data_IF_615427978120
#
_entry.id   IF_615427978120
#
_cell.length_a   1.000
_cell.length_b   1.000
_cell.length_c   1.000
_cell.angle_alpha   90.00
_cell.angle_beta   90.00
_cell.angle_gamma   90.00
#
_symmetry.space_group_name_H-M   'P 1'
#
loop_
_entity.id
_entity.type
_entity.pdbx_description
1 polymer ?
#
# COMPACT_ATOMS: atom_id res chain seq x y z
N UNK A 1 7.27 9.61 17.95
CA UNK A 1 6.94 9.64 16.25
C UNK A 1 5.67 9.37 16.56
N UNK A 2 5.38 11.04 15.90
CA UNK A 2 3.98 11.73 15.81
C UNK A 2 3.20 10.11 14.99
N UNK A 3 1.97 9.97 15.27
CA UNK A 3 1.16 9.18 14.22
C UNK A 3 0.34 9.54 13.54
N UNK A 4 0.67 10.09 12.34
CA UNK A 4 0.33 10.56 11.42
C UNK A 4 -0.65 8.84 10.63
N UNK A 5 -1.83 9.47 10.73
CA UNK A 5 -3.03 8.53 10.22
C UNK A 5 -2.27 8.29 8.13
N UNK A 6 -1.80 7.02 8.59
CA UNK A 6 -2.36 6.63 7.21
C UNK A 6 -3.03 6.57 6.11
N UNK A 7 -2.71 7.31 5.49
CA UNK A 7 -4.10 7.45 4.20
C UNK A 7 -4.08 6.60 3.12
N UNK A 8 -5.47 6.43 2.76
CA UNK A 8 -5.30 5.87 1.36
C UNK A 8 -4.26 6.17 -0.07
N UNK A 9 -3.57 6.99 -0.08
CA UNK A 9 -2.93 7.09 -0.81
C UNK A 9 -1.39 6.69 -0.73
N UNK A 10 -0.79 6.57 0.38
CA UNK A 10 0.12 6.23 0.93
C UNK A 10 -0.05 4.68 0.91
N UNK A 11 -0.96 3.72 1.34
CA UNK A 11 -1.44 2.60 1.02
C UNK A 11 -1.27 1.87 -0.23
N UNK A 12 -2.18 2.50 -1.37
CA UNK A 12 -1.54 2.65 -2.29
C UNK A 12 -0.66 2.67 -3.62
N UNK A 13 0.32 3.46 -2.80
CA UNK A 13 1.77 3.90 -3.61
C UNK A 13 2.80 2.56 -2.94
N UNK A 14 2.70 1.98 -1.43
CA UNK A 14 3.14 0.95 -1.01
C UNK A 14 2.59 -0.10 -1.88
N UNK A 15 1.37 -0.63 -2.11
CA UNK A 15 1.01 -1.50 -2.69
C UNK A 15 1.50 -1.94 -3.98
N UNK A 16 1.56 -0.43 -4.89
CA UNK A 16 2.02 -0.30 -6.23
C UNK A 16 3.69 -0.28 -6.35
N UNK A 17 4.40 0.40 -5.42
CA UNK A 17 6.12 -0.03 -5.27
C UNK A 17 6.38 -1.47 -4.71
N UNK A 18 5.61 -2.94 -4.41
CA UNK A 18 6.19 -3.48 -3.81
C UNK A 18 5.51 -4.65 -5.07
N UNK A 19 4.47 -4.53 -5.82
CA UNK A 19 3.82 -5.71 -6.71
C UNK A 19 4.12 -5.40 -7.68
N UNK A 20 3.96 -3.99 -8.56
CA UNK A 20 4.21 -3.73 -9.79
C UNK A 20 5.76 -3.31 -10.30
N UNK A 21 6.45 -3.00 -8.97
CA UNK A 21 8.00 -2.51 -9.44
C UNK A 21 8.43 -3.46 -8.69
N UNK A 22 8.64 -4.29 -7.91
CA UNK A 22 8.94 -4.96 -7.52
C UNK A 22 10.23 -5.01 -6.05
N UNK A 23 9.91 -3.84 -5.53
CA UNK A 23 10.57 -3.21 -4.52
C UNK A 23 10.50 -4.50 -3.19
N UNK A 24 11.61 -4.73 -2.56
CA UNK A 24 11.15 -5.04 -0.91
C UNK A 24 10.42 -4.53 0.02
N UNK A 25 9.51 -5.29 0.87
CA UNK A 25 8.43 -4.52 1.40
C UNK A 25 9.06 -3.01 2.61
N UNK A 26 10.16 -3.50 3.10
CA UNK A 26 11.12 -2.54 3.63
C UNK A 26 11.69 -1.28 2.82
N UNK A 27 11.55 -0.96 1.63
CA UNK A 27 12.10 -0.56 0.75
C UNK A 27 10.78 0.88 0.17
N UNK A 28 9.32 -0.22 -0.03
CA UNK A 28 8.64 0.66 -0.25
C UNK A 28 7.72 1.14 0.90
N UNK A 29 8.09 0.79 2.08
CA UNK A 29 7.44 1.50 2.90
C UNK A 29 8.42 2.45 3.22
N UNK A 30 9.26 2.42 3.39
CA UNK A 30 10.16 3.92 3.29
C UNK A 30 10.15 4.94 2.05
N UNK A 31 9.44 4.67 0.90
CA UNK A 31 9.36 5.47 0.08
C UNK A 31 7.84 6.18 -0.14
N UNK A 32 7.26 5.32 0.79
CA UNK A 32 5.46 5.63 0.55
C UNK A 32 5.51 6.19 1.85
N UNK A 33 6.57 6.25 2.75
CA UNK A 33 6.59 7.16 4.14
C UNK A 33 5.41 5.82 5.31
N UNK A 34 5.14 4.38 5.08
CA UNK A 34 4.69 3.83 5.74
C UNK A 34 5.09 3.38 6.28
N UNK A 35 4.64 3.42 8.05
CA UNK A 35 5.41 2.52 9.29
C UNK A 35 5.56 0.95 8.61
N UNK A 36 7.01 0.54 9.29
CA UNK A 36 7.26 -1.05 8.74
C UNK A 36 6.13 -2.13 9.22
N UNK A 37 5.59 -1.91 10.31
CA UNK A 37 4.14 -2.78 10.88
C UNK A 37 3.38 -2.74 9.76
N UNK A 38 2.60 -1.63 9.88
CA UNK A 38 1.79 -0.88 8.81
C UNK A 38 1.95 -1.85 7.59
N UNK A 39 3.06 -1.60 6.51
CA UNK A 39 2.90 -1.60 5.61
C UNK A 39 3.09 -3.09 5.70
N UNK A 40 3.98 -4.30 6.20
CA UNK A 40 3.58 -5.42 6.43
C UNK A 40 2.50 -5.86 6.58
N UNK A 41 1.53 -5.34 7.22
CA UNK A 41 -0.36 -5.85 7.62
C UNK A 41 -0.68 -5.75 5.79
N UNK A 42 -0.40 -4.90 5.81
CA UNK A 42 -1.33 -4.00 4.28
C UNK A 42 -0.85 -5.47 3.01
N UNK A 43 0.66 -4.96 3.05
CA UNK A 43 1.03 -6.04 1.81
C UNK A 43 0.66 -7.25 2.24
N UNK A 44 0.50 -8.13 3.54
CA UNK A 44 -0.09 -9.31 3.66
C UNK A 44 -1.75 -9.37 3.55
N UNK A 45 -2.51 -8.25 4.24
CA UNK A 45 -3.52 -8.53 3.67
C UNK A 45 -4.34 -8.54 2.47
N UNK A 46 -3.54 -7.75 1.13
CA UNK A 46 -3.42 -7.58 0.10
C UNK A 46 -3.66 -8.88 -0.61
N UNK A 47 -2.31 -9.38 0.03
CA UNK A 47 -1.95 -10.63 -0.92
C UNK A 47 -2.96 -11.57 -0.41
N UNK A 48 -3.56 -12.05 0.70
CA UNK A 48 -4.96 -12.84 1.11
C UNK A 48 -6.26 -13.00 0.69
N UNK A 49 -5.89 -11.15 0.12
CA UNK A 49 -7.56 -10.77 -0.11
C UNK A 49 -7.64 -11.10 -2.08
N UNK A 50 -6.79 -11.97 -2.59
CA UNK A 50 -6.70 -12.35 -4.35
C UNK A 50 -6.96 -11.00 -4.91
N UNK A 51 -7.52 -9.67 -4.59
CA UNK A 51 -7.12 -8.67 -5.10
C UNK A 51 -6.20 -8.26 -5.85
N UNK A 52 -6.19 -8.27 -7.84
CA UNK A 52 -5.31 -7.51 -8.54
C UNK A 52 -5.38 -6.31 -8.35
N UNK A 53 -3.84 -6.00 -8.00
CA UNK A 53 -3.07 -4.88 -7.64
C UNK A 53 -3.73 -3.60 -9.28
N UNK A 54 -4.00 -3.94 -10.10
CA UNK A 54 -4.65 -3.28 -11.26
C UNK A 54 -5.55 -3.07 -11.27
N UNK A 55 -6.68 -3.27 -10.11
CA UNK A 55 -7.88 -3.01 -9.85
C UNK A 55 -7.78 -1.42 -9.02
N UNK A 56 -7.03 -1.92 -8.32
CA UNK A 56 -6.75 -1.26 -6.97
C UNK A 56 -6.08 0.71 -7.75
N UNK A 57 -5.35 -0.17 -8.38
CA UNK A 57 -4.38 1.45 -8.92
C UNK A 57 -5.42 2.24 -10.10
N UNK A 58 -6.37 1.44 -10.59
CA UNK A 58 -7.30 1.98 -11.27
C UNK A 58 -8.60 2.56 -10.83
N UNK A 59 -8.88 2.52 -9.70
CA UNK A 59 -9.99 2.90 -8.82
C UNK A 59 -9.83 4.19 -8.32
N UNK A 60 -10.12 5.40 -9.22
CA UNK A 60 -10.40 6.83 -8.87
C UNK A 60 -10.49 6.74 -7.43
N UNK A 61 -10.03 7.78 -6.81
CA UNK A 61 -10.57 8.08 -5.10
C UNK A 61 -12.22 8.52 -5.13
N UNK A 62 -12.80 8.46 -5.63
CA UNK A 62 -14.68 8.52 -6.02
C UNK A 62 -15.09 7.13 -5.39
N UNK A 63 -14.50 6.16 -5.90
CA UNK A 63 -15.07 5.08 -5.33
C UNK A 63 -14.75 4.58 -4.69
N UNK A 64 -14.15 4.84 -3.28
CA UNK A 64 -13.85 4.64 -1.93
C UNK A 64 -14.88 4.95 -0.48
N UNK A 65 -16.15 5.37 -1.37
CA UNK A 65 -17.38 5.56 -0.14
C UNK A 65 -18.37 5.22 -0.02
#
# INVERSE_FOLDING_TARGET
MANKPIGMREVRELLRLYFKQGFSGRKAAKVAGVGKTAASQYIAGFKSSGLSISVITGMSDSELI
#
